data_IF_575696563273
#
_entry.id   IF_575696563273
#
_cell.length_a   1.000
_cell.length_b   1.000
_cell.length_c   1.000
_cell.angle_alpha   90.00
_cell.angle_beta   90.00
_cell.angle_gamma   90.00
#
_symmetry.space_group_name_H-M   'P 1'
#
loop_
_entity.id
_entity.type
_entity.pdbx_description
1 polymer ?
#
# COMPACT_ATOMS: atom_id res chain seq x y z
N UNK A 1 0.24 -20.73 -3.44
CA UNK A 1 0.46 -19.59 -4.38
C UNK A 1 2.27 -19.42 -3.82
N UNK A 2 2.96 -19.10 -4.64
CA UNK A 2 4.88 -18.78 -3.70
C UNK A 2 4.67 -17.12 -4.18
N UNK A 3 3.75 -16.24 -2.87
CA UNK A 3 3.63 -14.99 -2.57
C UNK A 3 4.02 -14.93 -1.21
N UNK A 4 4.10 -13.69 -1.22
CA UNK A 4 4.06 -12.97 0.08
C UNK A 4 3.29 -12.52 0.17
N UNK A 5 2.26 -11.56 1.67
CA UNK A 5 3.11 -12.41 2.92
C UNK A 5 2.50 -13.75 3.52
N UNK A 6 3.01 -14.29 4.31
CA UNK A 6 2.75 -15.34 5.57
C UNK A 6 3.32 -14.89 6.86
N UNK A 7 2.24 -14.75 7.96
CA UNK A 7 2.29 -14.76 8.83
C UNK A 7 2.17 -15.93 10.13
N UNK A 8 3.15 -16.80 10.63
CA UNK A 8 2.76 -17.84 11.49
C UNK A 8 2.71 -17.24 13.19
N UNK A 9 1.29 -17.47 13.03
CA UNK A 9 0.49 -17.33 14.78
C UNK A 9 -0.18 -18.80 15.11
N UNK A 10 0.28 -18.73 16.14
CA UNK A 10 -0.48 -19.98 17.14
C UNK A 10 0.17 -21.36 16.47
N UNK A 11 1.40 -21.13 15.40
CA UNK A 11 2.01 -22.18 14.19
C UNK A 11 0.89 -22.40 13.24
N UNK A 12 0.27 -21.92 12.96
CA UNK A 12 -0.62 -21.61 11.88
C UNK A 12 -0.14 -20.65 10.83
N UNK A 13 -0.06 -20.97 9.80
CA UNK A 13 1.05 -19.80 8.68
C UNK A 13 -0.54 -19.66 7.59
N UNK A 14 -0.80 -18.43 8.07
CA UNK A 14 -2.04 -17.29 7.81
C UNK A 14 -1.59 -16.62 6.52
N UNK A 15 -2.00 -16.39 5.65
CA UNK A 15 -1.86 -16.01 4.01
C UNK A 15 -2.88 -14.94 3.88
N UNK A 16 -3.00 -14.39 2.63
CA UNK A 16 -3.31 -13.28 2.12
C UNK A 16 -3.48 -12.20 3.11
N UNK A 17 -2.98 -10.79 2.41
CA UNK A 17 -3.06 -9.45 3.21
C UNK A 17 -3.92 -9.44 4.08
N UNK A 18 -5.27 -8.87 3.31
CA UNK A 18 -6.45 -8.65 3.62
C UNK A 18 -6.92 -9.64 4.62
N UNK A 19 -6.87 -11.12 4.54
CA UNK A 19 -7.54 -11.46 5.48
C UNK A 19 -6.05 -12.01 7.05
N UNK A 20 -4.97 -11.62 6.73
CA UNK A 20 -4.44 -11.47 7.91
C UNK A 20 -4.72 -10.31 8.84
N UNK A 21 -4.99 -9.52 7.51
CA UNK A 21 -5.51 -7.55 8.63
C UNK A 21 -7.05 -8.22 8.89
N UNK A 22 -8.04 -8.38 8.52
CA UNK A 22 -9.36 -8.41 9.40
C UNK A 22 -9.07 -9.46 10.34
N UNK A 23 -7.99 -10.73 10.34
CA UNK A 23 -7.38 -11.72 11.23
C UNK A 23 -7.25 -10.70 12.67
N UNK A 24 -6.12 -10.16 12.56
CA UNK A 24 -5.78 -9.00 13.37
C UNK A 24 -6.77 -7.70 14.07
N UNK A 25 -7.65 -7.57 12.98
CA UNK A 25 -8.81 -6.46 13.68
C UNK A 25 -9.91 -7.23 14.43
N UNK A 26 -9.58 -8.83 14.27
CA UNK A 26 -10.78 -9.47 15.25
C UNK A 26 -10.08 -9.86 16.57
N UNK A 27 -8.48 -10.19 16.47
CA UNK A 27 -7.67 -10.27 17.60
C UNK A 27 -7.42 -9.17 18.81
N UNK A 28 -7.51 -8.25 18.19
CA UNK A 28 -7.00 -6.72 18.74
C UNK A 28 -8.25 -5.99 18.51
N UNK A 29 -9.15 -5.82 19.41
CA UNK A 29 -10.26 -5.18 19.10
C UNK A 29 -10.18 -4.01 19.47
N UNK A 30 -9.35 -3.20 20.43
CA UNK A 30 -8.81 -2.20 20.86
C UNK A 30 -8.97 -1.02 20.40
N UNK A 31 -7.87 -1.61 18.97
CA UNK A 31 -7.09 -0.75 17.96
C UNK A 31 -7.64 -1.14 16.21
N UNK A 32 -9.07 -0.80 16.47
CA UNK A 32 -9.47 -1.09 14.93
C UNK A 32 -9.49 -0.61 13.78
N UNK A 33 -9.18 -1.41 12.73
CA UNK A 33 -9.14 -1.36 11.54
C UNK A 33 -9.91 -1.11 10.64
N UNK A 34 -11.36 -1.82 10.67
CA UNK A 34 -12.43 -1.41 10.67
C UNK A 34 -13.86 -0.80 11.30
N UNK A 35 -14.16 0.35 10.65
CA UNK A 35 -15.19 1.07 11.95
C UNK A 35 -16.00 -0.08 12.29
N UNK A 36 -17.09 0.57 13.41
CA UNK A 36 -18.62 -0.08 13.53
C UNK A 36 -19.61 -0.06 12.79
N UNK A 37 -20.04 1.45 11.78
CA UNK A 37 -20.95 1.32 11.63
C UNK A 37 -20.83 0.48 10.55
N UNK A 38 -21.79 -0.03 9.44
CA UNK A 38 -21.74 -1.34 8.45
C UNK A 38 -21.24 -0.82 7.49
N UNK A 39 -22.20 0.76 7.33
CA UNK A 39 -21.51 1.12 5.56
C UNK A 39 -20.00 1.88 5.63
N UNK A 40 -19.78 2.30 6.49
CA UNK A 40 -18.80 2.72 6.50
C UNK A 40 -17.17 1.09 6.54
N UNK A 41 -17.73 0.52 7.44
CA UNK A 41 -17.05 -0.87 6.57
C UNK A 41 -16.93 -1.77 5.53
N UNK A 42 -18.34 -1.57 4.59
CA UNK A 42 -18.45 -1.79 3.37
C UNK A 42 -17.59 -0.43 2.53
N UNK A 43 -17.46 0.38 2.73
CA UNK A 43 -16.64 1.24 2.28
C UNK A 43 -14.86 1.51 2.43
N UNK A 44 -14.77 1.25 3.96
CA UNK A 44 -12.98 0.41 3.98
C UNK A 44 -12.86 -0.57 3.62
N UNK A 45 -13.58 -1.67 3.15
CA UNK A 45 -13.58 -2.82 2.43
C UNK A 45 -13.40 -2.72 0.92
N UNK A 46 -14.59 -2.18 -0.12
CA UNK A 46 -14.41 -1.48 -1.17
C UNK A 46 -13.08 -1.07 -1.68
N UNK A 47 -12.68 -0.11 -1.18
CA UNK A 47 -11.72 0.65 -1.00
C UNK A 47 -10.15 -0.23 -1.48
N UNK A 48 -10.24 -0.99 0.09
CA UNK A 48 -8.93 -2.15 0.04
C UNK A 48 -8.78 -2.86 -1.32
N UNK A 49 -10.01 -3.90 -1.25
CA UNK A 49 -10.06 -4.69 -2.76
C UNK A 49 -10.28 -3.79 -4.18
N UNK A 50 -10.52 -2.36 -4.15
CA UNK A 50 -9.58 -1.99 -5.38
C UNK A 50 -8.53 -1.95 -5.26
N UNK A 51 -7.48 -2.11 -4.49
CA UNK A 51 -5.87 -2.23 -4.26
C UNK A 51 -5.81 -3.46 -4.54
N UNK A 52 -6.33 -4.50 -3.42
CA UNK A 52 -5.64 -5.50 -3.49
C UNK A 52 -6.06 -6.53 -4.40
N UNK A 53 -7.21 -6.58 -5.30
CA UNK A 53 -8.09 -7.26 -5.75
C UNK A 53 -8.25 -6.15 -7.31
N UNK A 54 -8.04 -5.06 -7.52
CA UNK A 54 -8.38 -4.36 -8.56
C UNK A 54 -6.98 -4.05 -9.43
N UNK A 55 -5.73 -3.36 -8.45
CA UNK A 55 -4.62 -2.96 -9.36
C UNK A 55 -3.37 -3.97 -8.79
N UNK A 56 -3.27 -4.33 -7.72
CA UNK A 56 -1.92 -4.90 -7.55
C UNK A 56 -1.69 -6.32 -8.12
N UNK A 57 -2.65 -7.25 -7.92
CA UNK A 57 -2.73 -8.37 -8.88
C UNK A 57 -1.56 -8.28 -10.29
N UNK A 58 -2.38 -6.72 -11.10
CA UNK A 58 -2.23 -7.16 -11.99
C UNK A 58 -0.70 -6.17 -12.16
N UNK A 59 -0.40 -5.23 -11.61
CA UNK A 59 1.00 -5.04 -11.29
C UNK A 59 2.01 -5.83 -10.37
N UNK A 60 1.85 -7.04 -10.15
CA UNK A 60 2.56 -7.81 -9.40
C UNK A 60 3.39 -8.45 -10.89
N UNK A 61 4.86 -8.79 -9.70
CA UNK A 61 5.96 -9.21 -10.91
C UNK A 61 5.63 -10.49 -11.37
N UNK A 62 4.79 -11.35 -10.91
CA UNK A 62 4.32 -12.50 -11.71
C UNK A 62 3.83 -12.37 -12.84
N UNK A 63 2.65 -11.53 -12.71
CA UNK A 63 1.78 -11.35 -13.54
C UNK A 63 2.58 -10.35 -14.92
N UNK A 64 3.13 -9.19 -14.73
CA UNK A 64 3.95 -8.51 -15.59
C UNK A 64 5.24 -9.65 -16.40
N UNK A 65 6.08 -10.16 -15.99
CA UNK A 65 6.77 -11.34 -16.64
C UNK A 65 5.93 -12.20 -17.62
N UNK A 66 4.69 -12.40 -17.57
CA UNK A 66 4.02 -13.38 -18.42
C UNK A 66 3.36 -12.21 -19.75
N UNK A 67 3.27 -11.01 -19.08
CA UNK A 67 2.81 -9.66 -20.13
C UNK A 67 3.95 -9.32 -21.04
N UNK A 68 5.24 -9.25 -20.75
CA UNK A 68 6.35 -8.82 -21.66
C UNK A 68 7.58 -9.33 -20.70
N UNK A 69 8.95 -9.63 -21.66
CA UNK A 69 10.29 -9.57 -21.37
C UNK A 69 10.98 -7.83 -21.23
N UNK A 70 9.97 -7.27 -22.29
CA UNK A 70 10.45 -5.68 -22.08
C UNK A 70 10.36 -4.98 -21.18
N UNK A 71 11.29 -4.44 -20.24
CA UNK A 71 11.04 -4.27 -19.08
C UNK A 71 10.01 -2.46 -19.38
N UNK A 72 9.76 -1.92 -20.49
CA UNK A 72 9.10 -1.00 -20.52
C UNK A 72 7.44 -1.05 -21.40
N UNK A 73 7.05 -2.09 -21.48
CA UNK A 73 6.00 -3.11 -21.74
C UNK A 73 5.50 -3.34 -20.72
N UNK A 74 6.35 -3.59 -19.96
CA UNK A 74 5.64 -4.09 -18.31
C UNK A 74 5.29 -2.98 -17.38
N UNK A 75 6.13 -1.45 -17.43
CA UNK A 75 6.08 -0.65 -16.72
C UNK A 75 4.71 0.15 -17.73
N UNK A 76 4.48 0.26 -18.72
CA UNK A 76 3.44 0.76 -19.41
C UNK A 76 1.93 0.05 -18.76
N UNK A 77 1.79 -1.29 -19.32
CA UNK A 77 1.19 -2.22 -18.51
C UNK A 77 0.70 -1.58 -16.98
N UNK A 78 1.71 -1.70 -15.90
CA UNK A 78 1.56 -1.48 -14.63
C UNK A 78 0.91 -0.06 -14.47
N UNK A 79 1.47 0.57 -14.88
CA UNK A 79 1.04 1.94 -15.36
C UNK A 79 -0.59 2.30 -15.39
N UNK A 80 -0.82 1.70 -16.72
CA UNK A 80 -2.05 1.75 -16.95
C UNK A 80 -3.15 1.30 -15.75
N UNK A 81 -2.88 0.03 -15.26
CA UNK A 81 -4.09 -0.14 -13.90
C UNK A 81 -3.77 0.41 -13.15
N UNK A 82 -2.78 0.95 -12.47
CA UNK A 82 -2.25 1.62 -11.75
C UNK A 82 -3.41 3.17 -11.66
N UNK A 83 -3.43 3.66 -12.88
CA UNK A 83 -4.24 5.01 -13.44
C UNK A 83 -5.78 4.85 -13.38
N UNK A 84 -6.04 3.57 -13.66
CA UNK A 84 -7.22 3.33 -14.11
C UNK A 84 -7.74 2.85 -12.67
N UNK A 85 -7.32 2.34 -11.28
CA UNK A 85 -7.50 2.34 -10.73
C UNK A 85 -7.49 3.65 -9.47
N UNK A 86 -6.86 4.38 -9.38
CA UNK A 86 -6.77 5.69 -8.94
C UNK A 86 -7.29 6.64 -9.49
N UNK A 87 -7.57 6.65 -10.82
CA UNK A 87 -9.21 7.51 -11.25
C UNK A 87 -10.41 7.05 -10.45
N UNK A 88 -10.50 5.94 -9.98
CA UNK A 88 -12.07 5.56 -9.84
C UNK A 88 -11.70 5.78 -7.95
N UNK A 89 -10.52 5.67 -7.06
CA UNK A 89 -10.32 5.66 -6.06
C UNK A 89 -10.59 7.13 -5.79
N UNK A 90 -9.66 8.18 -6.49
CA UNK A 90 -10.02 9.47 -6.32
C UNK A 90 -10.88 10.01 -6.09
N UNK A 91 -12.61 10.17 -7.23
CA UNK A 91 -13.47 10.15 -7.10
C UNK A 91 -14.08 9.63 -5.93
N UNK A 92 -14.04 7.97 -5.58
CA UNK A 92 -14.66 7.83 -4.44
C UNK A 92 -13.95 8.52 -2.84
N UNK A 93 -13.04 8.94 -2.96
CA UNK A 93 -12.11 9.28 -1.75
C UNK A 93 -12.77 10.75 -1.94
N UNK A 94 -12.97 11.29 -2.70
CA UNK A 94 -13.95 12.61 -2.31
C UNK A 94 -15.16 12.84 -1.81
N UNK A 95 -15.59 11.83 -1.53
CA UNK A 95 -16.97 11.56 -0.48
C UNK A 95 -16.31 11.16 0.46
N UNK A 96 -16.00 10.20 0.60
CA UNK A 96 -15.19 9.49 1.91
C UNK A 96 -14.20 10.08 2.95
N UNK A 97 -12.89 10.44 2.31
CA UNK A 97 -12.02 10.87 3.44
C UNK A 97 -12.59 12.09 4.02
N UNK A 98 -11.85 12.21 4.82
CA UNK A 98 -11.49 13.47 5.82
C UNK A 98 -9.99 13.06 5.81
N UNK A 99 -9.52 13.04 7.22
CA UNK A 99 -7.92 12.95 7.25
C UNK A 99 -7.29 11.66 6.94
N UNK A 100 -8.12 10.74 6.62
CA UNK A 100 -7.58 9.43 6.55
C UNK A 100 -8.53 8.95 5.03
N UNK A 101 -8.00 7.67 4.21
CA UNK A 101 -9.20 7.26 2.97
C UNK A 101 -10.78 7.44 4.05
N UNK A 102 -11.11 7.35 4.86
CA UNK A 102 -12.44 6.75 5.75
C UNK A 102 -12.58 7.90 6.71
N UNK A 103 -13.16 8.42 6.89
CA UNK A 103 -13.01 9.64 8.09
C UNK A 103 -11.89 9.78 8.46
N UNK A 104 -11.77 10.16 9.81
CA UNK A 104 -10.38 10.11 10.59
C UNK A 104 -9.58 9.29 11.47
N UNK A 105 -9.50 8.33 11.37
CA UNK A 105 -9.00 7.45 12.03
C UNK A 105 -8.52 6.57 10.97
N UNK A 106 -7.08 5.69 11.16
CA UNK A 106 -6.56 4.94 10.38
C UNK A 106 -6.96 3.66 10.29
N UNK A 107 -7.70 2.67 9.06
CA UNK A 107 -8.20 1.86 8.78
C UNK A 107 -7.37 0.92 7.39
N UNK A 108 -8.22 -0.29 7.48
CA UNK A 108 -7.30 -0.89 6.50
C UNK A 108 -6.96 -0.84 5.19
N UNK A 109 -8.08 0.64 4.70
CA UNK A 109 -8.07 0.71 3.35
C UNK A 109 -6.53 1.92 3.35
N UNK A 110 -6.23 2.44 4.46
CA UNK A 110 -5.25 3.51 4.48
C UNK A 110 -4.01 2.44 4.14
N UNK A 111 -3.42 1.08 4.58
CA UNK A 111 -2.78 0.33 4.88
C UNK A 111 -2.52 -0.42 3.45
N UNK A 112 -3.55 -0.22 2.71
CA UNK A 112 -3.20 -1.09 1.60
C UNK A 112 -2.80 0.52 0.39
N UNK A 113 -3.49 1.79 0.67
CA UNK A 113 -2.99 2.78 -0.07
C UNK A 113 -1.40 3.22 -0.08
N UNK A 114 -0.68 3.05 0.91
CA UNK A 114 1.18 3.45 0.95
C UNK A 114 2.03 2.51 -0.17
N UNK A 115 1.69 1.17 0.03
CA UNK A 115 2.59 0.27 -0.76
C UNK A 115 2.09 0.63 -2.01
N UNK A 116 0.33 0.76 -2.75
CA UNK A 116 0.27 1.27 -3.84
C UNK A 116 0.62 2.15 -4.29
N UNK A 117 1.09 3.76 -3.34
CA UNK A 117 1.16 4.72 -3.70
C UNK A 117 2.91 4.93 -3.92
N UNK A 118 3.63 4.33 -3.42
CA UNK A 118 4.89 3.70 -3.25
C UNK A 118 5.24 3.19 -5.18
N UNK A 119 4.30 1.89 -5.03
CA UNK A 119 4.16 1.17 -6.33
C UNK A 119 3.98 2.21 -8.07
N UNK A 120 3.01 3.40 -7.29
CA UNK A 120 2.72 4.18 -8.39
C UNK A 120 4.01 5.08 -8.89
N UNK A 121 4.51 5.71 -8.18
CA UNK A 121 6.00 6.34 -8.15
C UNK A 121 6.75 5.39 -9.11
N UNK A 122 7.19 4.10 -8.75
CA UNK A 122 7.88 2.72 -9.31
C UNK A 122 8.12 2.89 -10.83
N UNK A 123 6.44 3.17 -11.25
CA UNK A 123 5.78 2.72 -12.47
C UNK A 123 5.47 3.80 -13.33
N UNK A 124 6.17 4.83 -12.85
CA UNK A 124 6.05 6.62 -13.26
C UNK A 124 4.50 7.14 -13.71
N UNK A 125 3.91 6.94 -12.68
CA UNK A 125 2.67 7.40 -12.26
C UNK A 125 2.26 8.27 -11.15
N UNK A 126 2.52 9.76 -11.47
CA UNK A 126 2.40 10.95 -10.29
C UNK A 126 1.41 11.03 -9.39
N UNK A 127 1.64 11.47 -8.38
CA UNK A 127 1.11 11.51 -7.35
C UNK A 127 -0.10 13.04 -7.41
N UNK A 128 0.36 13.93 -8.41
CA UNK A 128 0.23 15.01 -8.46
C UNK A 128 -1.33 15.33 -9.09
N UNK A 129 -1.18 14.09 -10.10
CA UNK A 129 -2.80 14.17 -10.90
C UNK A 129 -4.04 13.34 -9.90
N UNK A 130 -3.63 12.96 -8.26
CA UNK A 130 -4.55 12.29 -7.88
C UNK A 130 -4.24 13.24 -6.06
N UNK A 131 -4.97 14.26 -6.31
CA UNK A 131 -4.67 15.21 -5.07
C UNK A 131 -5.14 15.14 -3.53
N UNK A 132 -6.62 13.92 -3.99
CA UNK A 132 -7.20 13.60 -2.61
C UNK A 132 -5.72 12.42 -1.88
N UNK A 133 -5.91 11.23 -2.92
CA UNK A 133 -4.89 10.79 -2.74
C UNK A 133 -3.63 10.90 -2.12
N UNK A 134 -3.20 12.06 -2.66
CA UNK A 134 -1.44 11.86 -2.74
C UNK A 134 -1.93 13.25 -1.07
N UNK A 135 -3.00 13.51 -0.61
CA UNK A 135 -3.02 14.28 0.63
C UNK A 135 -2.71 13.41 1.67
N UNK A 136 -3.55 12.33 1.54
CA UNK A 136 -4.25 11.20 2.29
C UNK A 136 -2.88 10.25 2.47
N UNK A 137 -1.91 10.20 1.67
CA UNK A 137 -0.45 9.23 1.89
C UNK A 137 0.77 10.35 2.12
N UNK A 138 0.25 11.33 2.33
CA UNK A 138 1.13 12.97 3.12
C UNK A 138 1.07 12.23 4.37
N UNK A 139 -0.50 12.32 4.80
CA UNK A 139 -0.97 12.47 6.26
C UNK A 139 -0.47 11.10 6.87
N UNK A 140 -0.57 10.20 6.38
CA UNK A 140 -0.70 8.65 6.54
C UNK A 140 1.48 8.19 6.88
N UNK A 141 1.87 8.91 5.74
CA UNK A 141 3.71 8.84 5.83
C UNK A 141 3.93 9.48 7.07
N UNK A 142 3.49 10.69 8.19
CA UNK A 142 4.03 10.92 8.98
C UNK A 142 3.86 10.34 10.31
N UNK A 143 2.96 8.88 9.89
CA UNK A 143 2.83 8.16 11.20
C UNK A 143 4.00 7.68 11.75
N UNK A 144 4.20 7.25 13.17
CA UNK A 144 5.32 6.47 13.35
C UNK A 144 5.09 5.34 12.95
N UNK A 145 4.21 4.72 13.04
CA UNK A 145 4.00 2.96 12.28
C UNK A 145 3.85 2.94 11.76
N UNK A 146 3.79 3.50 10.80
CA UNK A 146 4.14 3.80 8.86
C UNK A 146 5.54 3.82 8.74
N UNK A 147 6.27 5.03 9.32
CA UNK A 147 7.88 5.37 9.04
C UNK A 147 8.58 4.04 9.28
N UNK A 148 8.02 3.40 10.12
CA UNK A 148 8.57 1.57 10.87
C UNK A 148 8.35 1.01 10.11
N UNK A 149 7.49 0.74 9.80
CA UNK A 149 6.60 -0.10 8.58
C UNK A 149 7.30 -0.18 6.73
N UNK A 150 7.96 1.19 7.05
CA UNK A 150 8.39 1.88 5.30
C UNK A 150 9.67 0.74 4.87
N UNK A 151 9.51 0.37 3.54
CA UNK A 151 10.31 -0.78 3.06
C UNK A 151 11.88 -0.58 3.32
N UNK A 152 12.30 1.02 3.29
CA UNK A 152 13.96 1.42 3.23
C UNK A 152 14.07 0.90 4.72
N UNK A 153 13.26 1.13 6.21
CA UNK A 153 13.67 1.17 7.27
C UNK A 153 13.59 -0.63 7.27
N UNK A 154 13.63 -1.70 6.16
CA UNK A 154 13.38 -3.01 6.72
C UNK A 154 14.93 -3.68 6.76
N UNK A 155 14.88 -4.33 7.77
CA UNK A 155 16.40 -5.73 8.06
C UNK A 155 17.00 -5.79 7.02
N UNK A 156 15.99 -6.27 5.76
CA UNK A 156 16.47 -7.29 4.59
C UNK A 156 16.24 -5.78 3.58
N UNK A 157 15.96 -4.43 3.57
CA UNK A 157 16.55 -4.04 2.79
C UNK A 157 17.78 -3.54 2.33
N UNK A 158 17.97 -3.66 1.24
CA UNK A 158 19.66 -3.78 0.73
C UNK A 158 20.35 -2.05 1.29
N UNK A 159 21.66 -2.47 1.72
CA UNK A 159 22.02 -1.09 2.91
C UNK A 159 22.80 0.39 2.17
N UNK A 160 22.66 -0.24 0.41
CA UNK A 160 22.46 1.07 -0.22
C UNK A 160 21.07 1.90 -0.66
N UNK A 161 19.94 0.92 0.22
CA UNK A 161 18.47 2.01 -0.08
C UNK A 161 18.42 2.21 0.91
N UNK A 162 18.95 1.87 2.25
CA UNK A 162 18.43 2.43 3.59
C UNK A 162 18.71 3.42 4.16
N UNK A 163 19.12 4.56 3.23
CA UNK A 163 19.12 6.38 3.19
C UNK A 163 18.19 6.94 3.80
N UNK A 164 18.25 7.19 5.02
CA UNK A 164 17.19 8.67 5.24
C UNK A 164 16.92 9.68 4.75
N UNK A 165 17.36 9.87 3.62
CA UNK A 165 17.32 10.61 2.81
C UNK A 165 15.65 10.50 1.66
N UNK A 166 16.14 8.94 1.33
CA UNK A 166 14.79 8.39 0.44
C UNK A 166 13.39 8.28 1.14
N UNK A 167 13.37 8.08 2.77
CA UNK A 167 11.76 8.78 3.25
C UNK A 167 11.64 9.91 3.25
N UNK A 168 12.54 11.11 3.05
CA UNK A 168 12.19 12.05 3.09
C UNK A 168 11.84 12.50 1.92
N UNK A 169 12.64 12.26 0.67
CA UNK A 169 12.54 12.47 -0.61
C UNK A 169 10.77 12.03 -1.26
N UNK A 170 10.85 10.98 -1.31
CA UNK A 170 9.54 10.32 -1.08
C UNK A 170 8.28 10.89 -0.35
N UNK A 171 8.28 11.52 1.09
CA UNK A 171 7.27 12.22 1.63
C UNK A 171 7.14 13.53 1.12
N UNK A 172 8.34 14.10 0.79
CA UNK A 172 8.66 15.53 0.11
C UNK A 172 8.03 15.73 -1.52
N UNK A 173 7.76 14.68 -2.08
CA UNK A 173 7.14 14.40 -3.42
C UNK A 173 7.87 15.37 -4.18
N UNK A 174 9.53 14.99 -3.64
CA UNK A 174 10.59 15.25 -4.65
C UNK A 174 10.79 14.13 -5.41
N UNK A 175 10.61 14.09 -6.84
CA UNK A 175 10.94 13.08 -8.15
C UNK A 175 12.43 12.40 -7.69
N UNK A 176 12.39 11.45 -7.23
CA UNK A 176 13.37 10.28 -7.20
C UNK A 176 13.86 9.93 -8.38
N UNK A 177 14.56 10.74 -9.41
CA UNK A 177 15.03 10.28 -10.34
C UNK A 177 16.34 9.45 -10.59
N UNK A 178 16.56 8.32 -9.02
CA UNK A 178 17.54 8.02 -8.95
C UNK A 178 16.72 6.60 -9.14
N UNK A 179 16.98 5.87 -8.98
CA UNK A 179 17.10 4.06 -8.99
C UNK A 179 16.11 3.72 -8.17
N UNK A 180 14.96 3.00 -9.21
CA UNK A 180 14.44 2.00 -8.64
C UNK A 180 13.89 0.96 -9.73
N UNK A 181 14.71 0.66 -10.33
CA UNK A 181 15.62 -0.27 -10.92
C UNK A 181 15.96 -1.53 -9.16
N UNK A 182 14.72 -2.31 -9.36
CA UNK A 182 14.69 -3.86 -8.78
C UNK A 182 13.41 -4.45 -7.63
N UNK A 183 13.21 -5.21 -8.08
CA UNK A 183 11.94 -6.13 -7.88
C UNK A 183 11.38 -6.43 -6.78
N UNK A 184 11.38 -5.68 -5.47
CA UNK A 184 10.90 -6.39 -4.81
C UNK A 184 9.08 -5.27 -4.12
N UNK A 185 8.52 -5.67 -4.23
CA UNK A 185 6.69 -5.64 -4.10
C UNK A 185 6.94 -5.73 -2.26
N UNK A 186 6.95 -4.65 -1.68
CA UNK A 186 7.20 -4.69 -0.08
C UNK A 186 5.64 -3.99 0.32
N UNK A 187 5.07 -5.98 0.37
CA UNK A 187 3.89 -5.50 1.24
C UNK A 187 4.33 -5.58 2.85
N UNK A 188 4.20 -3.96 3.03
CA UNK A 188 4.13 -3.94 4.60
C UNK A 188 3.44 -4.23 5.37
N UNK A 189 3.22 -5.60 5.41
CA UNK A 189 2.18 -6.33 6.31
C UNK A 189 2.91 -7.63 7.03
N UNK A 190 4.11 -7.60 6.99
CA UNK A 190 4.81 -7.82 8.09
C UNK A 190 5.15 -7.08 9.23
N UNK A 191 4.84 -5.73 9.47
CA UNK A 191 4.38 -5.12 10.50
C UNK A 191 3.45 -4.72 11.03
N UNK A 192 2.18 -5.17 10.20
CA UNK A 192 0.98 -4.74 11.17
C UNK A 192 0.54 -5.04 12.60
N UNK A 193 1.43 -6.56 13.03
CA UNK A 193 1.71 -6.76 14.57
C UNK A 193 2.38 -5.68 14.83
N UNK A 194 3.39 -4.89 14.69
CA UNK A 194 4.09 -3.91 15.86
C UNK A 194 3.48 -2.66 15.41
N UNK A 195 2.57 -2.75 14.50
CA UNK A 195 1.35 -1.48 14.89
C UNK A 195 0.26 -1.51 15.71
N UNK A 196 -0.02 -2.94 15.92
CA UNK A 196 -0.99 -3.22 16.67
C UNK A 196 -0.40 -3.35 18.23
N UNK A 197 0.64 -3.73 18.50
CA UNK A 197 1.78 -3.96 20.05
C UNK A 197 1.44 -2.40 20.21
#
# INVERSE_FOLDING_TARGET
>A
MQQVPAQLINKQCLTQSLAIIEYLDEVFPERPLLPKDPLQRFIVRQISETFASGIQPLQNLGCLLKVSHQKEKRIEFAAYFIRKGFDALEKLLKDTSSKYCVGDYVAMADLCLIPQAAAAERYNVSLDEYPTIQRIFLALSELQPMKKAHAFGQEDCPAEWKFEGALKSQISGRNLKHSLNHNQTYFSTFYLYDIQQ
#
